data_IF_222634899592
#
_entry.id   IF_222634899592
#
_cell.length_a   1.000
_cell.length_b   1.000
_cell.length_c   1.000
_cell.angle_alpha   90.00
_cell.angle_beta   90.00
_cell.angle_gamma   90.00
#
_symmetry.space_group_name_H-M   'P 1'
#
loop_
_entity.id
_entity.type
_entity.pdbx_description
1 polymer ?
#
# COMPACT_ATOMS: atom_id res chain seq x y z
N UNK A 1 -16.24 19.71 -9.13
CA UNK A 1 -15.44 18.29 -9.86
C UNK A 1 -15.70 17.48 -8.62
N UNK A 2 -16.14 16.14 -9.24
CA UNK A 2 -16.59 15.09 -7.89
C UNK A 2 -15.33 14.81 -7.00
N UNK A 3 -15.03 14.42 -6.08
CA UNK A 3 -14.02 14.02 -5.45
C UNK A 3 -14.20 12.64 -4.27
N UNK A 4 -13.03 12.21 -3.67
CA UNK A 4 -13.90 11.36 -2.82
C UNK A 4 -12.31 11.31 -1.31
N UNK A 5 -13.15 11.45 -0.64
CA UNK A 5 -12.30 11.87 0.86
C UNK A 5 -11.00 10.30 1.00
N UNK A 6 -9.97 10.31 0.96
CA UNK A 6 -9.21 8.89 1.08
C UNK A 6 -8.58 8.82 2.38
N UNK A 7 -8.52 7.87 3.23
CA UNK A 7 -8.12 7.35 4.76
C UNK A 7 -7.22 6.34 4.59
N UNK A 8 -5.64 6.43 4.80
CA UNK A 8 -5.09 5.45 4.97
C UNK A 8 -4.46 5.34 6.60
N UNK A 9 -5.09 4.33 7.43
CA UNK A 9 -4.64 4.03 8.55
C UNK A 9 -3.75 2.68 8.93
N UNK A 10 -3.12 3.40 9.72
CA UNK A 10 -2.16 1.85 10.27
C UNK A 10 -2.37 2.08 11.97
N UNK A 11 -1.83 0.46 12.25
CA UNK A 11 -1.68 0.31 13.76
C UNK A 11 -1.44 1.44 14.34
N UNK A 12 -0.01 2.87 13.70
CA UNK A 12 0.68 3.44 14.10
C UNK A 12 -0.42 5.06 14.09
N UNK A 13 -1.44 4.92 13.74
CA UNK A 13 -1.94 6.19 13.38
C UNK A 13 -2.31 6.40 11.65
N UNK A 14 -2.79 7.79 11.40
CA UNK A 14 -3.29 7.67 10.22
C UNK A 14 -1.91 8.41 9.13
N UNK A 15 -2.19 7.68 7.94
CA UNK A 15 -0.55 7.95 7.19
C UNK A 15 -1.06 8.80 5.98
N UNK A 16 -2.55 8.46 5.35
CA UNK A 16 -2.84 9.96 4.73
C UNK A 16 -4.02 10.18 5.13
N UNK A 17 -4.87 11.18 5.25
CA UNK A 17 -5.92 11.86 4.75
C UNK A 17 -6.21 12.85 3.96
N UNK A 18 -7.13 13.12 2.55
CA UNK A 18 -7.07 13.85 1.74
C UNK A 18 -8.26 13.75 0.76
N UNK A 19 -8.61 14.03 0.26
CA UNK A 19 -9.52 14.53 -1.23
C UNK A 19 -8.98 13.74 -2.70
N UNK A 20 -9.48 13.64 -3.34
CA UNK A 20 -8.88 12.27 -4.49
C UNK A 20 -9.48 12.55 -5.51
N UNK A 21 -9.39 12.66 -6.51
CA UNK A 21 -9.66 12.15 -8.09
C UNK A 21 -9.86 10.61 -8.33
N UNK A 22 -9.14 10.23 -7.68
CA UNK A 22 -8.95 8.78 -8.42
C UNK A 22 -8.49 7.78 -6.83
N UNK A 23 -8.24 6.57 -6.86
CA UNK A 23 -7.44 5.90 -6.10
C UNK A 23 -7.52 4.42 -6.69
N UNK A 24 -6.63 3.93 -7.05
CA UNK A 24 -5.82 2.65 -7.64
C UNK A 24 -5.31 2.15 -6.30
N UNK A 25 -5.43 0.60 -6.20
CA UNK A 25 -4.98 -0.30 -4.70
C UNK A 25 -4.75 -2.08 -5.19
N UNK A 26 -3.85 -2.61 -5.11
CA UNK A 26 -3.97 -3.79 -5.31
C UNK A 26 -4.56 -4.51 -4.53
N UNK A 27 -5.77 -5.12 -5.10
CA UNK A 27 -6.68 -5.89 -4.46
C UNK A 27 -6.35 -7.68 -5.20
N UNK A 28 -7.06 -8.17 -3.57
CA UNK A 28 -6.97 -9.98 -3.65
C UNK A 28 -6.71 -10.74 -5.18
N UNK A 29 -7.79 -10.11 -6.09
CA UNK A 29 -8.50 -10.62 -7.35
C UNK A 29 -7.26 -9.19 -8.59
N UNK A 30 -6.90 -8.80 -8.05
CA UNK A 30 -5.89 -7.73 -9.06
C UNK A 30 -6.52 -6.24 -8.69
N UNK A 31 -5.36 -5.69 -9.66
CA UNK A 31 -5.61 -4.23 -9.63
C UNK A 31 -7.28 -3.47 -9.61
N UNK A 32 -7.54 -2.66 -8.54
CA UNK A 32 -8.80 -1.99 -8.05
C UNK A 32 -8.68 -0.56 -8.17
N UNK A 33 -8.91 0.26 -9.43
CA UNK A 33 -9.92 1.79 -9.40
C UNK A 33 -10.92 1.84 -8.57
N UNK A 34 -10.71 2.72 -8.08
CA UNK A 34 -12.11 3.44 -7.47
C UNK A 34 -12.45 4.92 -7.66
N UNK A 35 -13.40 5.50 -7.88
CA UNK A 35 -13.69 6.64 -8.39
C UNK A 35 -15.00 7.04 -7.35
N UNK A 36 -14.93 9.02 -7.77
CA UNK A 36 -15.91 9.26 -6.71
C UNK A 36 -17.09 8.51 -7.19
N UNK A 37 -17.94 8.12 -5.57
CA UNK A 37 -19.97 7.70 -5.97
C UNK A 37 -19.48 5.91 -6.09
N UNK A 38 -18.53 5.75 -6.00
CA UNK A 38 -17.86 4.41 -6.19
C UNK A 38 -18.92 3.52 -5.23
N UNK A 39 -19.15 1.87 -5.88
CA UNK A 39 -20.55 1.45 -5.08
C UNK A 39 -20.36 0.84 -3.72
N UNK A 40 -20.47 0.61 -2.77
CA UNK A 40 -19.71 0.23 -1.42
C UNK A 40 -19.47 -1.08 -1.54
N UNK A 41 -18.02 -1.24 -1.03
CA UNK A 41 -16.88 -2.59 -1.33
C UNK A 41 -16.47 -2.51 0.03
N UNK A 42 -16.34 -4.32 0.40
CA UNK A 42 -15.15 -4.64 1.52
C UNK A 42 -14.55 -5.46 1.01
N UNK A 43 -13.00 -5.37 0.91
CA UNK A 43 -12.01 -6.65 0.40
C UNK A 43 -11.06 -6.42 0.96
N UNK A 44 -9.97 -7.42 0.83
CA UNK A 44 -8.89 -7.58 1.35
C UNK A 44 -7.65 -7.18 0.09
N UNK A 45 -6.95 -6.16 0.59
CA UNK A 45 -5.82 -5.42 0.01
C UNK A 45 -4.46 -6.59 0.19
N UNK A 46 -3.60 -6.72 -1.09
CA UNK A 46 -2.08 -7.48 -1.42
C UNK A 46 -1.20 -6.01 -0.58
N UNK A 47 -0.19 -6.66 -0.16
CA UNK A 47 1.00 -5.68 -0.36
C UNK A 47 1.32 -5.32 -1.17
N UNK A 48 1.77 -3.92 -1.26
CA UNK A 48 1.71 -3.16 -2.66
C UNK A 48 1.51 -1.74 -2.31
N UNK A 49 1.27 -0.87 -3.83
CA UNK A 49 1.48 0.42 -3.60
C UNK A 49 -0.07 1.10 -3.81
N UNK A 50 -0.36 1.87 -2.99
CA UNK A 50 -1.95 2.66 -2.99
C UNK A 50 -1.32 3.77 -3.48
N UNK A 51 -2.09 4.39 -4.74
CA UNK A 51 -1.76 5.42 -5.48
C UNK A 51 -3.30 6.33 -5.86
N UNK A 52 -2.40 7.39 -5.13
CA UNK A 52 -3.73 8.51 -4.60
C UNK A 52 -3.47 9.71 -5.79
N UNK A 53 -4.18 9.60 -5.94
CA UNK A 53 -4.10 11.16 -6.94
C UNK A 53 -5.24 12.25 -6.56
N UNK A 54 -4.67 13.22 -5.95
CA UNK A 54 -4.78 14.29 -5.34
C UNK A 54 -5.79 15.25 -5.80
N UNK A 55 -6.82 15.89 -5.23
CA UNK A 55 -7.72 16.47 -6.04
C UNK A 55 -7.46 18.26 -5.60
N UNK A 56 -6.33 18.20 -4.72
CA UNK A 56 -5.93 19.71 -4.58
C UNK A 56 -4.77 20.17 -5.59
N UNK A 57 -4.15 19.44 -5.56
CA UNK A 57 -2.99 19.80 -6.91
C UNK A 57 -2.55 19.21 -8.00
N UNK A 58 -3.23 17.89 -8.39
CA UNK A 58 -3.19 17.15 -9.41
C UNK A 58 -1.99 16.30 -9.49
N UNK A 59 -1.35 16.27 -8.00
CA UNK A 59 0.00 15.19 -8.11
C UNK A 59 -0.61 14.05 -7.62
N UNK A 60 0.12 13.19 -7.84
CA UNK A 60 0.15 11.28 -6.89
C UNK A 60 0.78 11.42 -5.95
N UNK A 61 0.21 10.77 -5.43
CA UNK A 61 0.75 10.38 -3.50
C UNK A 61 0.48 8.69 -3.88
N UNK A 62 2.10 8.08 -3.41
CA UNK A 62 1.74 6.85 -3.22
C UNK A 62 1.80 6.14 -1.51
N UNK A 63 1.32 5.13 -1.13
CA UNK A 63 1.61 4.76 0.47
C UNK A 63 1.77 3.23 -0.15
N UNK A 64 2.91 2.60 0.26
CA UNK A 64 3.06 1.18 0.52
C UNK A 64 1.96 1.09 1.77
N UNK A 65 1.39 -0.56 1.30
CA UNK A 65 1.00 -0.82 2.49
C UNK A 65 1.88 -2.72 2.59
N UNK A 66 1.62 -3.02 3.57
CA UNK A 66 2.05 -4.41 3.53
C UNK A 66 1.12 -5.43 3.71
N UNK A 67 -0.03 -5.07 3.15
CA UNK A 67 -1.64 -5.81 2.80
C UNK A 67 -2.70 -4.55 3.93
N UNK A 68 -3.52 -5.75 4.15
CA UNK A 68 -5.04 -4.87 4.79
C UNK A 68 -5.91 -5.10 4.52
N UNK A 69 -7.09 -3.90 4.67
CA UNK A 69 -8.86 -4.21 4.42
C UNK A 69 -8.97 -3.08 3.64
N UNK A 70 -9.10 -2.59 2.11
CA UNK A 70 -10.42 -1.47 1.89
C UNK A 70 -11.71 -1.31 2.64
N UNK A 71 -12.15 -0.71 2.43
CA UNK A 71 -13.31 0.08 2.80
C UNK A 71 -13.62 0.88 1.49
N UNK A 72 -14.84 1.02 0.87
CA UNK A 72 -15.46 1.61 -0.01
C UNK A 72 -16.92 1.69 0.30
N UNK A 73 -16.87 3.52 0.71
CA UNK A 73 -18.46 4.48 0.60
C UNK A 73 -18.26 4.55 -0.52
N UNK A 74 -19.57 5.73 -1.18
CA UNK A 74 -19.53 6.60 -2.45
C UNK A 74 -18.73 7.81 -1.67
N UNK A 75 -18.66 8.29 -0.52
CA UNK A 75 -17.98 9.53 -0.66
C UNK A 75 -16.61 9.20 -0.16
N UNK A 76 -16.32 8.20 0.68
CA UNK A 76 -14.93 7.24 1.55
C UNK A 76 -14.48 6.46 0.95
N UNK A 77 -13.11 6.50 0.86
CA UNK A 77 -12.55 5.11 0.89
C UNK A 77 -11.37 4.92 2.14
N UNK A 78 -11.38 4.08 2.65
CA UNK A 78 -10.80 3.34 4.50
C UNK A 78 -9.99 2.46 3.61
N UNK A 79 -8.34 2.47 3.85
CA UNK A 79 -7.64 1.53 3.82
C UNK A 79 -7.15 1.08 5.34
N UNK A 80 -7.61 0.24 5.84
CA UNK A 80 -6.59 -0.43 7.21
C UNK A 80 -5.49 -1.31 6.83
N UNK A 81 -4.34 -0.49 7.04
CA UNK A 81 -3.23 -1.55 6.77
C UNK A 81 -2.55 -1.89 8.14
N UNK A 82 -1.82 -3.00 7.35
CA UNK A 82 -1.24 -3.68 8.43
C UNK A 82 -0.02 -3.01 8.91
N UNK A 83 0.43 -2.51 7.79
CA UNK A 83 1.85 -1.22 8.04
C UNK A 83 1.47 -0.33 6.67
N UNK A 84 2.07 0.57 7.01
CA UNK A 84 1.85 1.52 5.78
C UNK A 84 3.01 2.72 6.01
N UNK A 85 3.51 2.79 4.52
CA UNK A 85 4.30 4.51 4.57
C UNK A 85 4.37 5.25 3.26
N UNK A 86 4.46 6.24 3.21
CA UNK A 86 3.96 7.29 2.19
C UNK A 86 5.59 7.08 1.34
N UNK A 87 4.83 7.41 0.03
CA UNK A 87 6.12 7.17 -1.41
C UNK A 87 7.35 7.92 -0.47
N UNK A 88 7.01 8.94 -0.53
CA UNK A 88 8.39 10.01 -0.24
C UNK A 88 9.18 9.90 1.23
N UNK A 89 8.54 9.05 2.35
CA UNK A 89 9.47 8.76 3.30
C UNK A 89 10.23 7.24 3.29
N UNK A 90 9.92 6.91 2.06
CA UNK A 90 10.69 5.16 1.69
C UNK A 90 12.23 5.45 1.28
N UNK A 91 13.04 4.96 1.92
CA UNK A 91 14.31 5.11 1.62
C UNK A 91 14.88 4.00 0.81
N UNK A 92 15.47 3.86 -0.46
CA UNK A 92 15.62 2.49 -1.29
C UNK A 92 16.60 1.69 -0.46
N UNK A 93 17.62 1.98 0.29
CA UNK A 93 18.92 1.71 0.81
C UNK A 93 18.20 0.59 2.04
N UNK A 94 17.04 1.16 2.85
CA UNK A 94 16.71 0.51 3.59
C UNK A 94 16.28 -0.73 3.04
N UNK A 95 14.86 -0.27 2.16
CA UNK A 95 14.35 -1.40 1.64
C UNK A 95 14.86 -2.15 1.48
N UNK A 96 16.06 -2.11 0.51
CA UNK A 96 16.86 -3.13 -0.10
C UNK A 96 17.91 -4.28 1.07
N UNK A 97 17.92 -3.51 1.98
CA UNK A 97 18.69 -4.13 2.80
C UNK A 97 17.73 -4.64 4.03
N UNK A 98 16.35 -4.53 4.38
CA UNK A 98 15.45 -5.10 4.97
C UNK A 98 14.47 -6.43 3.84
N UNK A 99 14.76 -6.36 2.95
CA UNK A 99 14.31 -7.54 1.57
C UNK A 99 15.74 -8.23 1.37
N UNK A 100 16.46 -8.29 2.08
CA UNK A 100 17.95 -9.13 1.82
C UNK A 100 18.14 -10.23 3.51
N UNK A 101 17.50 -9.38 4.58
CA UNK A 101 17.66 -10.01 6.15
C UNK A 101 16.11 -11.07 5.95
N UNK A 102 15.26 -10.20 5.06
CA UNK A 102 14.01 -11.62 5.22
C UNK A 102 14.14 -12.14 3.93
N UNK A 103 15.42 -11.97 3.09
CA UNK A 103 15.25 -13.21 1.97
C UNK A 103 16.32 -14.24 2.87
N UNK A 104 17.33 -13.60 3.99
CA UNK A 104 18.11 -14.76 4.64
C UNK A 104 17.04 -15.80 5.69
N UNK A 105 16.44 -14.74 6.64
CA UNK A 105 15.22 -15.55 7.12
C UNK A 105 14.48 -16.69 6.64
N UNK A 106 14.32 -16.54 5.44
CA UNK A 106 13.33 -17.38 4.50
C UNK A 106 14.32 -18.58 4.20
N UNK A 107 15.35 -18.35 4.01
CA UNK A 107 16.94 -19.85 3.78
C UNK A 107 17.20 -20.05 5.44
N UNK A 108 16.84 -20.16 6.41
CA UNK A 108 17.42 -20.33 7.48
C UNK A 108 16.15 -20.28 8.57
N UNK A 109 15.05 -20.84 7.38
CA UNK A 109 13.14 -20.76 8.69
C UNK A 109 13.75 -21.89 9.22
N UNK A 110 13.28 -22.27 10.14
CA UNK A 110 13.23 -23.79 11.19
C UNK A 110 12.04 -24.66 10.92
N UNK A 111 10.93 -23.63 10.59
CA UNK A 111 9.33 -24.47 10.43
C UNK A 111 8.56 -23.63 9.23
N UNK A 112 7.76 -24.49 8.89
CA UNK A 112 6.87 -23.84 7.73
C UNK A 112 5.91 -22.44 8.40
N UNK A 113 5.71 -22.34 9.60
CA UNK A 113 5.41 -20.52 10.06
C UNK A 113 6.38 -19.52 10.01
N UNK A 114 7.46 -20.54 10.53
CA UNK A 114 8.74 -19.31 10.38
C UNK A 114 8.93 -18.75 8.75
N UNK A 115 8.88 -19.69 7.71
CA UNK A 115 9.30 -19.32 6.45
C UNK A 115 8.02 -18.97 5.83
N UNK A 116 6.57 -19.15 6.19
CA UNK A 116 5.60 -17.94 5.90
C UNK A 116 5.90 -16.69 6.55
N UNK A 117 6.13 -16.56 7.19
CA UNK A 117 6.85 -14.60 7.79
C UNK A 117 7.41 -14.21 7.38
N UNK A 118 8.71 -15.00 6.88
CA UNK A 118 9.43 -14.41 6.32
C UNK A 118 9.43 -14.23 4.98
N UNK A 119 8.77 -15.10 4.02
CA UNK A 119 8.01 -14.67 3.10
C UNK A 119 7.27 -13.80 2.78
N UNK A 120 6.32 -12.89 4.07
CA UNK A 120 5.25 -12.14 3.79
C UNK A 120 6.21 -10.62 3.97
N UNK A 121 7.21 -10.64 4.70
CA UNK A 121 7.95 -9.80 5.11
C UNK A 121 9.13 -9.37 3.71
N UNK A 122 9.67 -10.40 2.86
CA UNK A 122 9.84 -10.70 1.43
C UNK A 122 8.86 -9.60 0.68
N UNK A 123 7.98 -10.18 0.23
CA UNK A 123 6.67 -9.72 -0.30
C UNK A 123 6.83 -8.10 -0.28
N UNK A 124 6.10 -7.92 1.10
CA UNK A 124 5.95 -6.33 1.53
C UNK A 124 7.49 -5.37 1.08
N UNK A 125 8.67 -5.99 0.98
CA UNK A 125 9.77 -5.08 1.13
C UNK A 125 10.00 -5.34 -0.29
N UNK A 126 9.72 -6.39 -1.03
CA UNK A 126 9.95 -6.45 -2.84
C UNK A 126 8.82 -5.13 -3.14
N UNK A 127 7.50 -4.97 -2.81
CA UNK A 127 6.80 -4.25 -3.45
C UNK A 127 7.25 -2.68 -2.79
N UNK A 128 7.78 -2.57 -1.60
CA UNK A 128 8.22 -1.11 -1.68
C UNK A 128 9.48 -0.57 -2.34
N UNK A 129 10.31 -1.83 -2.93
CA UNK A 129 11.16 -1.41 -3.74
C UNK A 129 10.70 -0.75 -5.50
N UNK A 130 9.70 -1.83 -5.34
CA UNK A 130 9.32 -1.96 -7.13
C UNK A 130 8.32 -0.29 -6.98
N UNK A 131 7.95 -0.20 -5.95
CA UNK A 131 7.70 1.15 -6.06
C UNK A 131 8.17 2.69 -6.10
N UNK A 132 9.79 2.29 -5.22
CA UNK A 132 10.74 3.39 -5.44
C UNK A 132 11.02 3.62 -6.54
N UNK A 133 11.23 2.71 -7.38
CA UNK A 133 11.65 2.35 -8.85
C UNK A 133 10.43 3.05 -9.84
N UNK A 134 9.44 2.55 -9.54
CA UNK A 134 8.50 3.40 -10.24
C UNK A 134 8.07 5.11 -10.41
N UNK A 135 8.40 5.07 -9.28
CA UNK A 135 8.33 6.70 -8.82
C UNK A 135 9.89 7.61 -9.40
N UNK A 136 10.80 7.01 -9.24
CA UNK A 136 11.88 7.57 -9.99
C UNK A 136 12.11 7.09 -11.39
N UNK A 137 11.48 6.90 -12.13
CA UNK A 137 10.64 6.49 -13.40
C UNK A 137 10.07 8.02 -13.93
N UNK A 138 9.67 8.61 -13.11
CA UNK A 138 8.80 9.88 -13.85
C UNK A 138 9.50 11.12 -13.68
#
# INVERSE_FOLDING_TARGET
>A
MATIHVDVVSAEGSIFSGEAKFVALPGESGELGILPRHTPLITRIKPGAVRIERADNNEEEFVFVAGGILEVQPGTVTVLADTAIRGHDLDEAKANEAKRQAEEAMKNAKSDIDFAKAQGEFAAMAAQIAAIQKLRRK
#
